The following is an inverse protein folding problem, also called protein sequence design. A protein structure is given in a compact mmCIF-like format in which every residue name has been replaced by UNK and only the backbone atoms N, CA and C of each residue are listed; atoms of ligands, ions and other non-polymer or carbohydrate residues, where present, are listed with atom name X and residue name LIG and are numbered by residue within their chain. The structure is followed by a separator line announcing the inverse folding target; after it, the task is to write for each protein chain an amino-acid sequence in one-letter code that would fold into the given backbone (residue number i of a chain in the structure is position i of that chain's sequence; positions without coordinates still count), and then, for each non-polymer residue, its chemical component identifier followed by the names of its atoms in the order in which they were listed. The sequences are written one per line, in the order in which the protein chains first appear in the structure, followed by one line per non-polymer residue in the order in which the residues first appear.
data_IF_122859751446
#
_entry.id   IF_122859751446
#
_cell.length_a   1.000
_cell.length_b   1.000
_cell.length_c   1.000
_cell.angle_alpha   90.00
_cell.angle_beta   90.00
_cell.angle_gamma   90.00
#
_symmetry.space_group_name_H-M   'P 1'
#
loop_
_entity.id
_entity.type
_entity.pdbx_description
1 polymer ?
#
# COMPACT_ATOMS: atom_id res chain seq x y z
N UNK A 1 30.26 -29.21 59.54
CA UNK A 1 31.22 -28.24 58.64
C UNK A 1 31.17 -28.00 57.29
N UNK A 2 30.67 -28.75 56.46
CA UNK A 2 30.65 -29.12 55.23
C UNK A 2 29.04 -28.66 54.42
N UNK A 3 27.91 -28.60 55.13
CA UNK A 3 26.39 -28.72 54.37
C UNK A 3 25.87 -27.06 54.35
N UNK A 4 26.31 -26.12 55.29
CA UNK A 4 25.80 -25.06 55.07
C UNK A 4 26.95 -24.40 53.86
N UNK A 5 27.87 -24.90 53.02
CA UNK A 5 29.12 -24.79 52.20
C UNK A 5 28.05 -25.03 50.68
N UNK A 6 27.50 -26.15 50.64
CA UNK A 6 27.19 -26.95 49.33
C UNK A 6 25.27 -26.14 49.32
N UNK A 7 24.74 -25.44 50.20
CA UNK A 7 23.63 -24.62 50.23
C UNK A 7 23.99 -23.14 49.58
N UNK A 8 24.95 -22.53 50.28
CA UNK A 8 25.18 -21.42 49.44
C UNK A 8 25.72 -21.40 47.91
N UNK A 9 26.49 -22.36 48.09
CA UNK A 9 26.98 -22.56 46.15
C UNK A 9 25.85 -22.77 45.30
N UNK A 10 24.88 -23.64 45.70
CA UNK A 10 23.31 -24.08 45.11
C UNK A 10 22.99 -22.04 44.69
N UNK A 11 22.79 -21.67 45.73
CA UNK A 11 22.21 -20.72 45.94
C UNK A 11 23.07 -19.48 44.87
N UNK A 12 24.10 -19.69 44.84
CA UNK A 12 25.11 -18.53 44.17
C UNK A 12 24.79 -19.19 42.47
N UNK A 13 25.03 -20.27 42.28
CA UNK A 13 24.84 -20.85 41.02
C UNK A 13 23.50 -20.69 40.22
N UNK A 14 22.32 -20.40 41.45
CA UNK A 14 20.75 -20.15 40.63
C UNK A 14 20.63 -18.71 40.65
N UNK A 15 21.35 -18.04 41.19
CA UNK A 15 21.51 -16.58 40.98
C UNK A 15 22.25 -15.99 39.87
N UNK A 16 23.18 -16.70 39.48
CA UNK A 16 23.97 -16.59 38.37
C UNK A 16 22.89 -17.23 37.06
N UNK A 17 22.60 -18.34 37.22
CA UNK A 17 21.57 -18.55 36.29
C UNK A 17 20.02 -17.66 35.66
N UNK A 18 19.91 -17.33 36.72
CA UNK A 18 18.84 -16.29 36.69
C UNK A 18 19.37 -14.35 35.69
N UNK A 19 20.12 -14.33 36.42
CA UNK A 19 20.92 -13.15 35.87
C UNK A 19 21.53 -13.26 34.43
N UNK A 20 22.38 -14.45 34.18
CA UNK A 20 22.40 -15.07 32.87
C UNK A 20 21.02 -14.91 31.62
N UNK A 21 20.00 -15.53 32.73
CA UNK A 21 18.82 -15.67 31.71
C UNK A 21 18.23 -14.13 31.44
N UNK A 22 18.41 -13.22 32.38
CA UNK A 22 17.58 -12.13 32.33
C UNK A 22 18.87 -11.10 31.31
N UNK A 23 20.29 -11.54 31.57
CA UNK A 23 20.83 -10.57 30.56
C UNK A 23 20.62 -11.14 28.75
N UNK A 24 20.03 -12.25 28.52
CA UNK A 24 19.94 -12.72 27.71
C UNK A 24 18.19 -12.48 26.77
N UNK A 25 17.61 -12.28 27.83
CA UNK A 25 16.54 -12.14 26.87
C UNK A 25 16.31 -10.58 27.09
N UNK A 26 17.26 -9.42 27.84
CA UNK A 26 17.37 -8.01 27.54
C UNK A 26 18.52 -8.39 25.91
N UNK A 27 18.95 -9.02 25.82
CA UNK A 27 19.97 -8.71 24.16
C UNK A 27 19.12 -9.48 23.40
N UNK A 28 18.08 -10.37 23.52
CA UNK A 28 17.18 -10.59 22.96
C UNK A 28 15.62 -9.68 22.22
N UNK A 29 15.69 -9.24 23.21
CA UNK A 29 14.77 -7.62 23.38
C UNK A 29 14.89 -6.45 22.70
N UNK A 30 16.20 -6.62 22.93
CA UNK A 30 16.86 -5.30 22.02
C UNK A 30 17.34 -5.31 20.53
N UNK A 31 17.92 -7.15 20.35
CA UNK A 31 18.64 -7.25 19.13
C UNK A 31 17.63 -8.11 17.90
N UNK A 32 16.22 -8.59 18.98
CA UNK A 32 15.56 -9.73 18.08
C UNK A 32 14.23 -8.61 17.24
N UNK A 33 13.42 -9.43 16.04
CA UNK A 33 12.72 -8.57 15.77
C UNK A 33 11.22 -8.12 16.01
N UNK A 34 10.90 -8.35 17.16
CA UNK A 34 10.08 -7.99 17.97
C UNK A 34 10.44 -6.81 18.94
N UNK A 35 11.88 -6.11 18.72
CA UNK A 35 12.59 -5.24 19.47
C UNK A 35 11.74 -4.05 19.22
N UNK A 36 12.00 -2.75 20.85
CA UNK A 36 12.01 -1.51 20.66
C UNK A 36 11.96 -1.11 18.90
N UNK A 37 12.89 -1.51 18.46
CA UNK A 37 13.40 -0.58 16.80
C UNK A 37 12.33 -1.30 15.85
N UNK A 38 11.63 -2.72 15.87
CA UNK A 38 10.86 -3.02 15.39
C UNK A 38 9.49 -1.98 15.11
N UNK A 39 8.80 -1.58 16.40
CA UNK A 39 7.62 -0.91 16.65
C UNK A 39 8.51 0.55 15.88
N UNK A 40 9.52 1.09 16.10
CA UNK A 40 9.93 2.48 15.30
C UNK A 40 9.91 2.27 14.09
N UNK A 41 10.23 1.47 13.34
CA UNK A 41 10.28 0.70 11.95
C UNK A 41 9.11 1.12 11.34
N UNK A 42 8.03 0.21 11.58
CA UNK A 42 6.67 -0.17 11.49
C UNK A 42 6.15 0.68 11.39
N UNK A 43 6.16 2.17 12.41
CA UNK A 43 5.76 3.11 12.70
C UNK A 43 6.43 4.10 11.19
N UNK A 44 7.73 4.12 11.21
CA UNK A 44 8.14 4.87 9.72
C UNK A 44 7.94 4.06 8.30
N UNK A 45 7.19 2.94 8.48
CA UNK A 45 6.80 2.64 7.56
C UNK A 45 5.64 2.58 6.68
N UNK A 46 4.57 2.63 7.82
CA UNK A 46 3.47 2.90 7.78
C UNK A 46 2.99 4.73 7.32
N UNK A 47 3.33 5.47 8.27
CA UNK A 47 4.13 6.87 7.43
C UNK A 47 4.18 7.18 6.23
N UNK A 48 5.33 6.22 5.95
CA UNK A 48 5.66 6.34 4.45
C UNK A 48 4.65 5.70 3.33
N UNK A 49 3.84 4.82 3.95
CA UNK A 49 2.72 3.81 2.54
C UNK A 49 2.03 4.95 2.71
N UNK A 50 1.22 5.75 3.86
CA UNK A 50 0.15 6.12 3.72
C UNK A 50 0.51 7.93 3.06
N UNK A 51 1.68 8.43 3.03
CA UNK A 51 1.80 9.41 2.17
C UNK A 51 1.58 9.22 0.62
N UNK A 52 2.53 8.03 0.45
CA UNK A 52 2.47 7.56 -1.19
C UNK A 52 0.89 7.02 -1.41
N UNK A 53 0.31 6.63 -0.60
CA UNK A 53 -0.93 6.43 -0.82
C UNK A 53 -1.61 7.76 -1.20
N UNK A 54 -1.73 8.86 -0.52
CA UNK A 54 -2.12 10.49 -0.65
C UNK A 54 -1.98 10.65 -1.95
N UNK A 55 -0.86 10.66 -2.40
CA UNK A 55 -0.10 11.11 -3.80
C UNK A 55 -0.58 10.37 -4.78
N UNK A 56 -0.87 8.95 -4.84
CA UNK A 56 -1.61 8.56 -6.12
C UNK A 56 -2.96 8.68 -5.95
N UNK A 57 -3.31 8.70 -4.42
CA UNK A 57 -4.95 9.34 -4.85
C UNK A 57 -5.63 10.27 -5.13
N UNK A 58 -4.08 11.62 -5.22
CA UNK A 58 -4.36 12.88 -5.70
C UNK A 58 -4.31 12.39 -7.11
N UNK A 59 -2.99 11.97 -7.14
CA UNK A 59 -2.76 12.09 -9.00
C UNK A 59 -4.39 11.00 -9.84
N UNK A 60 -5.05 10.69 -8.88
CA UNK A 60 -6.25 9.74 -9.34
C UNK A 60 -7.10 10.48 -9.49
N UNK A 61 -7.76 11.38 -8.91
CA UNK A 61 -8.52 12.22 -8.58
C UNK A 61 -8.34 13.12 -9.47
N UNK A 62 -7.02 13.76 -10.08
CA UNK A 62 -6.75 14.67 -10.87
C UNK A 62 -7.28 14.08 -12.55
N UNK A 63 -6.56 12.88 -12.73
CA UNK A 63 -6.56 12.28 -13.83
C UNK A 63 -8.62 12.01 -13.98
N UNK A 64 -9.37 11.73 -12.94
CA UNK A 64 -10.80 11.65 -12.93
C UNK A 64 -11.38 13.15 -13.58
N UNK A 65 -10.81 13.99 -12.85
CA UNK A 65 -11.39 15.55 -13.35
C UNK A 65 -10.67 15.42 -14.61
N UNK A 66 -9.74 15.02 -15.29
CA UNK A 66 -9.66 15.09 -16.54
C UNK A 66 -10.45 14.30 -17.67
N UNK A 67 -10.64 13.19 -17.05
CA UNK A 67 -11.48 11.96 -17.74
C UNK A 67 -12.99 12.77 -17.90
N UNK A 68 -13.13 13.23 -16.91
CA UNK A 68 -14.71 13.91 -16.67
C UNK A 68 -14.78 15.03 -17.74
N UNK A 69 -13.75 15.65 -17.62
CA UNK A 69 -13.97 17.21 -18.48
C UNK A 69 -13.79 16.76 -19.66
N UNK A 70 -13.14 15.55 -20.44
CA UNK A 70 -12.91 15.09 -21.79
C UNK A 70 -14.33 14.51 -22.16
N UNK A 71 -14.69 13.82 -21.18
CA UNK A 71 -16.40 13.14 -21.13
C UNK A 71 -17.37 14.51 -21.71
N UNK A 72 -17.51 15.45 -21.04
CA UNK A 72 -18.75 16.38 -20.20
C UNK A 72 -18.71 17.31 -21.82
N UNK A 73 -17.69 17.20 -23.12
CA UNK A 73 -17.58 17.82 -24.41
C UNK A 73 -17.27 17.06 -25.22
N UNK A 74 -17.31 15.88 -25.14
CA UNK A 74 -16.97 14.47 -26.39
C UNK A 74 -17.42 13.61 -25.99
N UNK A 75 -18.76 12.97 -25.70
CA UNK A 75 -19.67 12.27 -26.56
C UNK A 75 -20.20 12.91 -27.38
N UNK A 76 -20.01 13.55 -28.33
CA UNK A 76 -20.99 14.55 -29.56
C UNK A 76 -21.64 13.06 -30.62
N UNK A 77 -23.00 12.83 -29.79
CA UNK A 77 -23.70 12.24 -30.36
C UNK A 77 -24.23 12.68 -31.92
N UNK A 78 -23.56 13.71 -32.17
CA UNK A 78 -24.36 14.65 -33.20
C UNK A 78 -22.87 14.22 -34.32
N UNK A 79 -21.78 13.83 -34.19
CA UNK A 79 -20.40 13.33 -34.81
C UNK A 79 -20.82 12.01 -35.07
N UNK A 80 -21.39 11.14 -34.16
CA UNK A 80 -21.91 9.29 -34.45
C UNK A 80 -22.69 9.48 -35.20
N UNK A 81 -23.83 10.64 -35.17
CA UNK A 81 -24.71 10.39 -36.16
C UNK A 81 -23.95 11.09 -37.64
N UNK A 82 -23.14 11.73 -37.62
CA UNK A 82 -23.02 12.15 -38.83
C UNK A 82 -22.09 11.07 -39.71
N UNK A 83 -21.65 10.80 -38.94
CA UNK A 83 -20.37 9.57 -39.04
C UNK A 83 -20.91 8.69 -39.58
N UNK A 84 -22.68 8.34 -38.55
CA UNK A 84 -23.69 6.83 -39.56
C UNK A 84 -24.42 7.55 -40.92
N UNK A 85 -24.51 8.69 -40.88
CA UNK A 85 -25.08 9.12 -41.90
C UNK A 85 -23.66 8.81 -43.31
N UNK A 86 -22.59 9.41 -43.31
CA UNK A 86 -21.92 9.44 -44.30
C UNK A 86 -21.36 8.08 -44.35
N UNK A 87 -21.23 7.23 -43.36
CA UNK A 87 -20.76 5.87 -43.84
C UNK A 87 -22.14 4.51 -44.50
N UNK A 88 -23.30 4.46 -43.70
CA UNK A 88 -24.68 4.43 -44.76
C UNK A 88 -25.12 5.01 -46.29
N UNK A 89 -23.65 4.87 -47.40
CA UNK A 89 -24.55 5.17 -48.59
C UNK A 89 -24.98 4.06 -49.00
N UNK A 90 -26.30 3.86 -48.07
CA UNK A 90 -27.52 3.97 -49.13
C UNK A 90 -28.06 5.34 -50.03
N UNK A 91 -27.31 5.27 -50.99
CA UNK A 91 -28.01 5.98 -52.03
C UNK A 91 -29.01 4.79 -52.77
N UNK A 92 -29.95 5.18 -51.94
CA UNK A 92 -31.25 4.77 -53.25
C UNK A 92 -30.91 4.43 -54.51
N UNK A 93 -30.91 3.79 -55.48
CA UNK A 93 -30.50 3.49 -56.82
C UNK A 93 -31.71 4.48 -57.69
N UNK A 94 -32.53 5.73 -56.92
CA UNK A 94 -33.51 6.07 -58.02
C UNK A 94 -33.88 7.44 -57.43
N UNK A 95 -32.83 7.77 -57.46
CA UNK A 95 -33.14 9.70 -57.44
C UNK A 95 -32.45 9.75 -58.98
N UNK A 96 -33.39 10.71 -59.81
CA UNK A 96 -33.65 10.74 -60.86
C UNK A 96 -32.46 11.79 -61.83
N UNK A 97 -32.12 11.41 -62.88
CA UNK A 97 -31.20 12.49 -63.59
C UNK A 97 -32.40 13.35 -64.52
N UNK A 98 -32.60 14.64 -63.73
CA UNK A 98 -33.14 15.49 -64.68
C UNK A 98 -32.37 16.90 -64.88
N UNK A 99 -31.81 17.08 -65.89
CA UNK A 99 -30.91 18.26 -66.81
C UNK A 99 -29.76 18.80 -66.81
#
# INVERSE_FOLDING_TARGET
MGEGQRLRAFDAVFAFAILAGVANFAYHAVQGDFGLFAIIASEAEERTLTADLAAVRAERATLENRVARLNAGFLDLDILDETARDTLGLIGADEVALR
#
